data_IF_268015564177
#
_entry.id   IF_268015564177
#
_cell.length_a   1.000
_cell.length_b   1.000
_cell.length_c   1.000
_cell.angle_alpha   90.00
_cell.angle_beta   90.00
_cell.angle_gamma   90.00
#
_symmetry.space_group_name_H-M   'P 1'
#
loop_
_entity.id
_entity.type
_entity.pdbx_description
1 polymer ?
#
# COMPACT_ATOMS: atom_id res chain seq x y z
N UNK A 1 -11.94 -6.19 25.23
CA UNK A 1 -13.28 -4.96 24.99
C UNK A 1 -13.71 -5.24 26.21
N UNK A 2 -13.78 -4.36 26.68
CA UNK A 2 -15.13 -3.65 27.57
C UNK A 2 -16.05 -3.35 27.15
N UNK A 3 -17.35 -4.19 28.00
CA UNK A 3 -18.33 -3.75 27.25
C UNK A 3 -19.06 -1.83 27.37
N UNK A 4 -18.67 -1.86 28.90
CA UNK A 4 -19.07 -0.43 29.21
C UNK A 4 -18.28 0.61 28.43
N UNK A 5 -16.90 0.66 27.78
CA UNK A 5 -16.48 1.77 26.73
C UNK A 5 -17.52 2.25 25.47
N UNK A 6 -18.09 0.99 24.77
CA UNK A 6 -18.71 1.08 23.49
C UNK A 6 -20.30 1.61 24.11
N UNK A 7 -20.74 1.12 25.31
CA UNK A 7 -22.08 1.70 25.50
C UNK A 7 -21.98 3.33 25.90
N UNK A 8 -20.78 3.84 25.92
CA UNK A 8 -20.30 5.00 26.60
C UNK A 8 -20.00 5.75 25.27
N UNK A 9 -19.00 5.33 24.27
CA UNK A 9 -18.53 5.56 22.74
C UNK A 9 -18.74 4.90 21.94
N UNK A 10 -19.54 4.62 21.31
CA UNK A 10 -20.13 3.79 20.11
C UNK A 10 -19.05 4.20 19.05
N UNK A 11 -19.18 5.14 18.51
CA UNK A 11 -18.96 6.08 17.79
C UNK A 11 -17.12 6.29 17.83
N UNK A 12 -15.98 6.16 18.78
CA UNK A 12 -15.05 5.42 19.16
C UNK A 12 -14.52 7.22 18.78
N UNK A 13 -15.13 8.52 19.61
CA UNK A 13 -14.65 9.52 19.18
C UNK A 13 -13.86 10.39 20.42
N UNK A 14 -13.56 9.20 21.59
CA UNK A 14 -12.93 9.17 22.82
C UNK A 14 -11.35 8.80 22.15
N UNK A 15 -11.71 8.03 21.11
CA UNK A 15 -9.85 7.14 20.61
C UNK A 15 -10.00 6.11 21.36
N UNK A 16 -10.35 5.74 22.55
CA UNK A 16 -10.43 4.45 23.36
C UNK A 16 -10.03 2.96 22.31
N UNK A 17 -10.60 3.14 21.53
CA UNK A 17 -9.66 1.77 20.99
C UNK A 17 -9.50 2.41 19.38
N UNK A 18 -8.36 1.90 18.98
CA UNK A 18 -7.70 2.55 17.55
C UNK A 18 -9.17 2.13 16.51
N UNK A 19 -9.06 3.05 15.89
CA UNK A 19 -10.29 3.03 14.35
C UNK A 19 -9.24 2.78 13.76
N UNK A 20 -9.96 1.38 12.91
CA UNK A 20 -8.86 0.73 11.86
C UNK A 20 -9.23 2.01 10.94
N UNK A 21 -8.23 2.59 10.26
CA UNK A 21 -7.88 3.35 9.60
C UNK A 21 -9.15 2.77 7.96
N UNK A 22 -9.90 3.61 7.43
CA UNK A 22 -10.15 3.80 5.89
C UNK A 22 -9.21 3.34 5.28
N UNK A 23 -9.42 2.05 4.66
CA UNK A 23 -8.38 1.46 3.56
C UNK A 23 -7.69 2.89 2.35
N UNK A 24 -6.41 2.62 2.52
CA UNK A 24 -5.84 4.10 1.63
C UNK A 24 -6.47 4.31 -0.02
N UNK A 25 -6.66 5.62 -0.33
CA UNK A 25 -7.15 5.87 -1.33
C UNK A 25 -5.97 5.57 -2.20
N UNK A 26 -6.69 5.45 -3.51
CA UNK A 26 -5.88 4.80 -4.82
C UNK A 26 -4.72 5.69 -5.16
N UNK A 27 -4.36 7.63 -4.84
CA UNK A 27 -3.23 8.34 -4.78
C UNK A 27 -2.12 7.83 -3.74
N UNK A 28 -2.91 8.07 -2.31
CA UNK A 28 -2.34 7.45 -1.33
C UNK A 28 -1.18 6.34 -1.00
N UNK A 29 -2.17 5.11 -1.80
CA UNK A 29 -1.59 4.09 -2.15
C UNK A 29 -0.42 3.40 -3.45
N UNK A 30 -0.91 4.36 -4.00
CA UNK A 30 0.84 4.87 -5.17
C UNK A 30 1.96 5.34 -4.69
N UNK A 31 1.10 6.44 -3.94
CA UNK A 31 2.29 7.46 -3.29
C UNK A 31 3.37 6.24 -2.32
N UNK A 32 2.55 5.48 -1.31
CA UNK A 32 2.94 5.04 -0.42
C UNK A 32 3.84 3.76 -0.85
N UNK A 33 3.85 3.34 -2.17
CA UNK A 33 4.21 2.03 -2.43
C UNK A 33 5.86 2.96 -3.24
N UNK A 34 5.82 3.89 -3.55
CA UNK A 34 7.21 5.02 -4.59
C UNK A 34 7.74 5.55 -2.98
N UNK A 35 6.84 5.64 -2.13
CA UNK A 35 7.69 6.21 -0.92
C UNK A 35 8.76 4.69 0.06
N UNK A 36 8.32 3.97 0.42
CA UNK A 36 8.82 2.70 0.42
C UNK A 36 9.76 2.17 -0.46
N UNK A 37 9.65 1.98 -1.79
CA UNK A 37 10.52 2.03 -2.97
C UNK A 37 11.74 3.01 -2.42
N UNK A 38 11.95 4.13 -2.04
CA UNK A 38 12.66 5.23 -2.02
C UNK A 38 12.35 5.95 -3.70
N UNK A 39 11.54 5.63 -4.30
CA UNK A 39 11.49 6.38 -5.75
C UNK A 39 10.55 7.77 -5.70
N UNK A 40 9.93 7.84 -4.65
CA UNK A 40 8.85 9.44 -4.44
C UNK A 40 9.59 10.10 -4.08
N UNK A 41 9.25 11.10 -5.39
CA UNK A 41 9.79 12.74 -5.81
C UNK A 41 8.44 13.19 -4.93
N UNK A 42 8.94 14.49 -4.19
CA UNK A 42 8.17 15.20 -3.42
C UNK A 42 8.43 16.78 -3.80
N UNK A 43 9.09 17.02 -4.91
CA UNK A 43 9.10 18.69 -5.60
C UNK A 43 7.30 19.00 -5.50
N UNK A 44 7.24 19.91 -5.63
CA UNK A 44 5.91 21.12 -5.61
C UNK A 44 5.99 21.44 -7.08
N UNK A 45 4.62 21.37 -7.54
CA UNK A 45 4.46 22.27 -8.73
C UNK A 45 5.21 21.06 -10.04
N UNK A 46 5.10 22.04 -11.09
CA UNK A 46 5.40 21.73 -12.17
C UNK A 46 4.42 21.08 -13.40
N UNK A 47 4.36 21.05 -14.64
CA UNK A 47 3.38 20.26 -15.35
C UNK A 47 3.25 18.84 -14.58
N UNK A 48 1.42 18.41 -14.99
CA UNK A 48 0.57 17.34 -14.90
C UNK A 48 1.33 15.87 -15.92
N UNK A 49 2.03 15.15 -15.81
CA UNK A 49 2.36 13.69 -16.08
C UNK A 49 1.80 12.52 -16.47
N UNK A 50 1.58 11.67 -17.29
CA UNK A 50 1.16 10.54 -17.36
C UNK A 50 1.33 9.65 -16.70
N UNK A 51 0.43 9.00 -15.60
CA UNK A 51 0.99 7.75 -14.48
C UNK A 51 1.41 6.33 -15.54
N UNK A 52 2.43 6.84 -16.10
CA UNK A 52 3.48 5.71 -16.19
C UNK A 52 4.20 5.36 -15.71
N UNK A 53 4.81 3.70 -15.71
CA UNK A 53 5.44 2.85 -14.79
C UNK A 53 7.18 3.60 -14.35
N UNK A 54 7.45 4.70 -15.37
CA UNK A 54 8.38 5.79 -14.04
C UNK A 54 8.13 7.20 -14.01
N UNK A 55 6.68 7.12 -13.84
CA UNK A 55 6.55 8.20 -12.79
C UNK A 55 6.38 8.12 -11.47
N UNK A 56 7.58 8.83 -10.92
CA UNK A 56 7.67 8.62 -9.12
C UNK A 56 7.26 9.70 -8.54
N UNK A 57 6.43 11.04 -9.03
CA UNK A 57 6.41 11.90 -8.45
C UNK A 57 4.62 11.72 -7.59
N UNK A 58 4.80 12.08 -6.48
CA UNK A 58 3.39 12.39 -5.89
C UNK A 58 1.82 12.48 -7.19
N UNK A 59 1.33 11.42 -6.98
CA UNK A 59 0.09 10.93 -7.33
C UNK A 59 -0.87 11.82 -8.17
N UNK A 60 -0.82 12.94 -7.23
CA UNK A 60 -1.93 14.50 -7.26
C UNK A 60 -1.12 15.26 -8.70
N UNK A 61 -0.24 14.99 -9.15
CA UNK A 61 0.80 15.12 -10.26
C UNK A 61 0.85 14.78 -11.74
N UNK A 62 -0.13 13.86 -11.15
CA UNK A 62 -0.31 13.04 -12.39
C UNK A 62 -1.71 13.23 -13.28
N UNK A 63 -1.55 13.12 -14.50
CA UNK A 63 -2.55 13.29 -15.11
C UNK A 63 -3.90 12.68 -15.30
N UNK A 64 -5.03 13.64 -15.01
CA UNK A 64 -6.49 12.60 -15.12
C UNK A 64 -7.02 13.29 -16.42
N UNK A 65 -7.44 12.15 -17.20
CA UNK A 65 -8.06 12.39 -18.34
C UNK A 65 -9.71 12.06 -18.17
N UNK A 66 -10.07 13.37 -18.13
CA UNK A 66 -11.93 13.18 -18.21
C UNK A 66 -12.36 12.18 -18.51
N UNK A 67 -12.08 11.73 -19.77
CA UNK A 67 -13.21 10.57 -20.74
C UNK A 67 -12.35 9.72 -20.56
N UNK A 68 -10.91 9.24 -19.96
CA UNK A 68 -10.58 8.01 -20.02
C UNK A 68 -9.42 7.85 -18.83
N UNK A 69 -10.00 8.02 -17.10
CA UNK A 69 -9.33 7.66 -16.46
C UNK A 69 -8.12 6.65 -16.48
N UNK A 70 -6.98 6.96 -15.42
CA UNK A 70 -6.35 5.53 -15.84
C UNK A 70 -6.87 4.58 -15.15
N UNK A 71 -6.31 3.13 -15.14
CA UNK A 71 -7.09 1.93 -15.01
C UNK A 71 -6.90 1.72 -13.72
N UNK A 72 -5.66 2.18 -13.31
CA UNK A 72 -5.56 1.92 -11.98
C UNK A 72 -6.23 2.82 -10.70
N UNK A 73 -5.97 3.53 -11.55
CA UNK A 73 -6.87 4.65 -10.20
C UNK A 73 -8.22 4.74 -10.33
N UNK A 74 -8.85 4.17 -11.52
CA UNK A 74 -10.84 3.33 -11.70
C UNK A 74 -10.51 2.33 -10.63
N UNK A 75 -9.54 1.47 -10.67
CA UNK A 75 -9.82 0.09 -10.04
C UNK A 75 -9.63 0.22 -8.66
N UNK A 76 -9.42 1.29 -7.81
CA UNK A 76 -9.00 1.67 -6.63
C UNK A 76 -9.92 2.69 -6.25
N UNK A 77 -11.33 2.85 -6.74
CA UNK A 77 -12.66 3.86 -6.43
C UNK A 77 -11.75 5.59 -6.54
N UNK A 78 -11.23 5.24 -7.45
CA UNK A 78 -10.80 6.99 -7.70
C UNK A 78 -12.02 7.81 -8.08
N UNK A 79 -12.55 9.61 -8.03
CA UNK A 79 -13.96 9.72 -8.31
C UNK A 79 -13.68 10.21 -9.18
N UNK A 80 -14.89 9.57 -10.31
CA UNK A 80 -15.42 10.22 -11.74
C UNK A 80 -14.97 11.79 -12.15
N UNK A 81 -13.93 12.38 -12.53
CA UNK A 81 -13.91 13.42 -13.13
C UNK A 81 -15.08 14.28 -13.54
N UNK A 82 -15.90 13.74 -14.08
CA UNK A 82 -17.12 14.27 -14.73
C UNK A 82 -18.48 14.45 -13.55
N UNK A 83 -18.49 13.68 -12.84
CA UNK A 83 -19.76 14.20 -11.30
C UNK A 83 -19.09 14.29 -10.27
N UNK A 84 -20.07 14.89 -9.64
CA UNK A 84 -19.69 15.23 -8.58
C UNK A 84 -19.88 14.04 -7.50
N UNK A 85 -19.01 13.89 -6.54
CA UNK A 85 -18.65 13.02 -5.71
C UNK A 85 -18.79 13.54 -4.43
N UNK A 86 -19.77 13.06 -3.49
CA UNK A 86 -20.36 13.62 -2.45
C UNK A 86 -19.16 12.83 -1.15
N UNK A 87 -18.94 11.69 -1.27
CA UNK A 87 -18.28 10.23 -0.68
C UNK A 87 -17.82 9.40 -1.07
N UNK A 88 -16.42 8.80 -1.42
CA UNK A 88 -15.78 8.08 -1.97
C UNK A 88 -16.49 6.73 -1.56
N UNK A 89 -16.86 5.76 -2.39
CA UNK A 89 -17.15 4.51 -1.77
C UNK A 89 -16.03 3.21 -2.09
N UNK A 90 -15.64 2.65 -1.13
CA UNK A 90 -14.42 1.93 -0.67
C UNK A 90 -15.17 0.33 -1.37
N UNK A 91 -14.50 -0.25 -2.11
CA UNK A 91 -14.76 -1.54 -2.76
C UNK A 91 -13.46 -2.24 -2.42
N UNK A 92 -13.71 -3.64 -1.82
CA UNK A 92 -13.28 -4.70 -1.90
C UNK A 92 -13.16 -5.90 -2.44
N UNK A 93 -12.89 -5.63 -3.77
CA UNK A 93 -12.90 -6.73 -4.47
C UNK A 93 -11.71 -7.80 -4.73
N UNK A 94 -11.69 -9.34 -5.57
CA UNK A 94 -10.61 -9.63 -5.83
C UNK A 94 -9.66 -9.03 -7.22
N UNK A 95 -10.19 -8.34 -7.75
CA UNK A 95 -9.82 -7.33 -8.66
C UNK A 95 -8.62 -6.78 -8.12
N UNK A 96 -9.06 -5.67 -7.24
CA UNK A 96 -7.82 -5.09 -6.71
C UNK A 96 -6.70 -5.94 -6.32
N UNK A 97 -7.11 -7.00 -5.55
CA UNK A 97 -6.01 -7.51 -4.91
C UNK A 97 -5.05 -8.71 -6.05
N UNK A 98 -5.75 -8.88 -7.75
CA UNK A 98 -5.09 -9.60 -8.70
C UNK A 98 -4.36 -8.30 -9.39
N UNK A 99 -4.48 -7.03 -9.16
CA UNK A 99 -3.58 -5.71 -9.46
C UNK A 99 -2.00 -5.86 -8.46
N UNK A 100 -2.56 -6.25 -7.87
CA UNK A 100 -0.75 -6.13 -6.89
C UNK A 100 0.22 -7.38 -7.23
N UNK A 101 -0.34 -8.57 -8.00
CA UNK A 101 -0.05 -9.95 -8.51
C UNK A 101 0.48 -9.56 -9.51
N UNK A 102 -0.02 -9.55 -10.40
CA UNK A 102 0.10 -8.98 -11.58
C UNK A 102 0.56 -7.35 -12.66
N UNK A 103 0.55 -6.04 -11.31
CA UNK A 103 1.19 -4.94 -11.88
C UNK A 103 2.54 -4.85 -11.94
N UNK A 104 3.06 -4.59 -13.45
CA UNK A 104 4.80 -4.12 -13.46
C UNK A 104 5.41 -2.98 -12.58
N UNK A 105 4.34 -2.17 -12.40
CA UNK A 105 4.82 -1.07 -11.35
C UNK A 105 4.77 -1.16 -9.82
N UNK A 106 4.20 -2.46 -9.34
CA UNK A 106 3.83 -3.14 -7.50
C UNK A 106 5.40 -3.70 -8.39
N UNK A 107 5.22 -4.97 -8.97
CA UNK A 107 6.55 -5.70 -9.43
C UNK A 107 7.88 -4.72 -8.89
N UNK A 108 8.15 -3.48 -9.74
CA UNK A 108 9.51 -3.04 -9.56
C UNK A 108 9.22 -2.28 -8.52
N UNK A 109 8.17 -1.23 -7.89
CA UNK A 109 8.71 -1.15 -6.70
C UNK A 109 8.87 -2.38 -5.72
N UNK A 110 8.38 -3.18 -5.42
CA UNK A 110 8.97 -4.68 -4.73
C UNK A 110 10.38 -4.82 -4.77
N UNK A 111 10.97 -4.89 -5.97
CA UNK A 111 12.86 -4.83 -6.20
C UNK A 111 12.92 -3.54 -5.88
N UNK A 112 13.23 -2.66 -6.20
CA UNK A 112 13.27 -1.38 -5.88
C UNK A 112 13.68 -1.49 -4.23
N UNK A 113 12.43 -2.05 -3.51
CA UNK A 113 12.23 -1.82 -2.20
C UNK A 113 13.41 -3.36 -1.22
N UNK A 114 13.22 -4.34 -2.09
CA UNK A 114 14.45 -5.43 -1.75
C UNK A 114 15.77 -5.15 -1.72
N UNK A 115 16.12 -3.67 -2.58
CA UNK A 115 17.98 -3.54 -2.47
C UNK A 115 17.99 -2.57 -1.47
N UNK A 116 16.79 -1.95 -0.60
CA UNK A 116 17.14 -1.36 0.37
C UNK A 116 17.17 -1.94 1.79
N UNK A 117 16.98 -3.49 1.75
CA UNK A 117 17.14 -4.52 2.58
C UNK A 117 18.37 -5.23 2.74
N UNK A 118 19.27 -5.16 4.37
CA UNK A 118 20.46 -5.31 4.42
C UNK A 118 20.53 -6.67 5.60
N UNK A 119 21.24 -7.26 5.46
CA UNK A 119 21.75 -8.14 6.46
C UNK A 119 21.11 -9.73 6.11
N UNK A 120 20.96 -10.15 7.14
CA UNK A 120 20.62 -11.62 7.25
C UNK A 120 18.77 -11.78 6.60
N UNK A 121 18.36 -13.02 6.44
CA UNK A 121 16.58 -13.29 6.18
C UNK A 121 16.09 -12.96 7.20
N UNK A 122 16.34 -12.96 8.34
CA UNK A 122 15.48 -12.64 9.43
C UNK A 122 15.50 -11.53 9.90
N UNK A 123 16.74 -10.28 9.77
CA UNK A 123 16.95 -9.15 10.14
C UNK A 123 16.42 -8.33 9.08
N UNK A 124 15.99 -8.60 7.47
CA UNK A 124 15.75 -8.33 6.71
C UNK A 124 13.75 -8.15 6.42
N UNK A 125 13.38 -9.33 7.14
CA UNK A 125 11.89 -9.66 7.61
C UNK A 125 11.67 -8.40 8.63
N UNK A 126 12.44 -8.30 9.73
CA UNK A 126 11.84 -7.28 10.81
C UNK A 126 11.89 -6.19 9.92
N UNK A 127 12.85 -5.49 9.50
CA UNK A 127 12.64 -4.66 8.58
C UNK A 127 11.61 -3.84 7.72
N UNK A 128 11.37 -5.08 7.36
CA UNK A 128 9.82 -5.18 6.99
C UNK A 128 8.71 -4.66 6.90
N UNK A 129 8.69 -5.43 7.90
CA UNK A 129 7.53 -5.19 8.93
C UNK A 129 7.48 -4.13 9.84
N UNK A 130 8.60 -3.43 9.89
CA UNK A 130 9.17 -2.65 10.74
C UNK A 130 8.44 -1.13 9.63
N UNK A 131 9.01 -1.28 8.16
CA UNK A 131 8.71 -0.17 7.15
C UNK A 131 7.46 -0.26 6.62
N UNK A 132 6.69 -1.65 6.48
CA UNK A 132 5.68 -1.66 5.86
C UNK A 132 4.32 -1.32 6.57
N UNK A 133 4.23 -1.94 7.96
CA UNK A 133 3.24 -2.49 8.88
C UNK A 133 3.91 -1.41 9.98
N UNK A 134 5.03 -0.73 10.35
CA UNK A 134 5.01 -0.26 11.45
C UNK A 134 5.04 -0.92 13.04
N UNK A 135 5.23 -1.98 12.61
CA UNK A 135 5.46 -3.39 14.00
C UNK A 135 6.31 -3.99 13.96
N UNK A 136 6.62 -4.41 14.91
CA UNK A 136 7.62 -6.07 15.06
C UNK A 136 6.79 -7.23 14.27
N UNK A 137 7.42 -8.26 13.76
CA UNK A 137 7.42 -9.06 13.26
C UNK A 137 6.88 -10.05 14.80
N UNK A 138 6.04 -10.79 14.69
CA UNK A 138 6.09 -12.27 15.83
C UNK A 138 6.38 -13.23 15.04
N UNK A 139 6.85 -13.87 16.49
CA UNK A 139 7.58 -15.04 15.78
C UNK A 139 7.30 -16.23 14.94
N UNK A 140 6.21 -16.48 14.99
CA UNK A 140 5.33 -16.65 13.50
C UNK A 140 5.57 -16.42 12.35
N UNK A 141 4.93 -15.12 12.42
CA UNK A 141 5.43 -14.58 11.05
C UNK A 141 6.78 -14.57 10.29
N UNK A 142 7.81 -14.41 11.37
CA UNK A 142 9.36 -14.81 10.72
C UNK A 142 9.46 -15.95 10.52
N UNK A 143 8.89 -16.89 10.80
CA UNK A 143 9.19 -18.44 10.62
C UNK A 143 8.38 -18.76 9.28
N UNK A 144 6.64 -18.29 9.69
CA UNK A 144 6.84 -18.21 7.55
C UNK A 144 7.38 -17.28 6.61
N UNK A 145 7.78 -16.53 7.24
CA UNK A 145 8.87 -15.86 6.01
C UNK A 145 10.03 -16.48 5.64
N UNK A 146 10.58 -17.19 6.55
CA UNK A 146 11.81 -18.16 6.35
C UNK A 146 11.23 -19.05 5.46
N UNK A 147 10.32 -19.81 5.58
CA UNK A 147 9.74 -21.18 4.97
C UNK A 147 9.04 -20.33 3.58
N UNK A 148 8.98 -19.33 3.12
CA UNK A 148 8.27 -18.92 1.98
C UNK A 148 9.90 -18.53 1.20
N UNK A 149 10.58 -17.90 1.68
CA UNK A 149 11.87 -17.91 1.02
C UNK A 149 12.58 -18.95 0.64
N UNK A 150 12.67 -20.17 1.16
CA UNK A 150 12.86 -21.31 1.35
C UNK A 150 12.36 -21.80 -0.35
N UNK A 151 11.09 -22.01 -0.51
CA UNK A 151 10.14 -22.39 -1.49
C UNK A 151 10.57 -21.86 -2.18
N UNK A 152 10.54 -20.26 -2.27
CA UNK A 152 10.62 -19.19 -3.60
C UNK A 152 12.66 -19.12 -4.17
N UNK A 153 13.14 -20.48 -3.57
CA UNK A 153 14.19 -20.25 -3.95
C UNK A 153 15.50 -18.90 -3.38
N UNK A 154 14.91 -17.97 -2.72
CA UNK A 154 15.58 -17.16 -1.91
C UNK A 154 14.88 -15.78 -2.55
N UNK A 155 14.02 -15.60 -3.24
CA UNK A 155 13.22 -14.94 -4.03
C UNK A 155 12.69 -13.39 -2.94
N UNK A 156 13.11 -12.75 -2.98
CA UNK A 156 12.82 -11.33 -2.22
C UNK A 156 11.82 -10.80 -2.94
N UNK A 157 12.23 -10.11 -4.12
CA UNK A 157 11.10 -8.96 -4.88
C UNK A 157 9.76 -10.06 -4.30
N UNK A 158 9.47 -11.08 -4.61
CA UNK A 158 8.30 -12.15 -4.66
C UNK A 158 8.00 -12.05 -3.45
N UNK A 159 8.85 -11.84 -2.05
CA UNK A 159 7.86 -12.04 -0.65
C UNK A 159 7.79 -10.54 -0.45
N UNK A 160 8.25 -9.78 -1.01
CA UNK A 160 7.71 -8.30 -0.18
C UNK A 160 6.69 -7.93 -1.44
N UNK A 161 6.61 -8.48 -2.39
CA UNK A 161 5.29 -7.97 -3.13
C UNK A 161 4.01 -8.81 -2.39
N UNK A 162 4.34 -9.94 -1.99
CA UNK A 162 3.63 -10.58 -1.19
C UNK A 162 2.73 -10.08 0.17
N UNK A 163 3.90 -9.27 1.03
CA UNK A 163 3.55 -8.21 1.94
C UNK A 163 2.99 -6.77 1.62
N UNK A 164 3.48 -6.15 0.36
CA UNK A 164 2.73 -5.36 -0.09
C UNK A 164 1.53 -5.20 -0.53
N UNK A 165 0.54 -6.59 -0.77
CA UNK A 165 -1.01 -7.37 -1.06
C UNK A 165 -1.39 -7.22 0.52
N UNK A 166 -0.85 -7.59 1.21
CA UNK A 166 -1.44 -7.46 2.67
C UNK A 166 -2.42 -6.53 3.04
N UNK A 167 -3.40 -7.00 3.73
CA UNK A 167 -4.35 -5.78 4.04
C UNK A 167 -3.67 -4.77 4.66
N UNK A 168 -3.10 -5.47 5.98
CA UNK A 168 -1.96 -3.96 6.99
C UNK A 168 -1.49 -3.35 5.76
N UNK A 169 -1.19 -3.62 4.93
CA UNK A 169 -0.17 -2.49 4.00
C UNK A 169 -1.28 -1.43 3.62
N UNK A 170 -2.37 -1.88 2.98
CA UNK A 170 -3.34 -0.98 3.04
C UNK A 170 -4.13 -0.24 3.98
N UNK A 171 -3.76 -0.32 5.09
CA UNK A 171 -4.33 0.23 5.94
C UNK A 171 -3.61 0.85 7.43
N UNK A 172 -2.59 1.16 7.56
CA UNK A 172 -0.96 1.17 8.51
C UNK A 172 -0.85 2.59 7.64
N UNK A 173 -0.61 2.51 6.29
CA UNK A 173 0.08 3.97 6.10
C UNK A 173 -0.35 5.97 6.19
#
# INVERSE_FOLDING_TARGET
MTPEHLARDPENKLLWRANLKPRLDAESLRDSLLAVAGHLDRTAGGPTQPLADDFHRRTIYGYVGRTKPDPSLALFDFPNPNNPTEKRTVTLGPMQRLYFLNNSFVARQAEAYTQRLTGDDRTKIQQAYQTLYLRAPREEEIAMGLQFLQQSGGSWPQYAQVLMTATEFTAVN
#
